data_IF_321126415000
#
_entry.id   IF_321126415000
#
_cell.length_a   1.000
_cell.length_b   1.000
_cell.length_c   1.000
_cell.angle_alpha   90.00
_cell.angle_beta   90.00
_cell.angle_gamma   90.00
#
_symmetry.space_group_name_H-M   'P 1'
#
loop_
_entity.id
_entity.type
_entity.pdbx_description
1 polymer ?
#
# COMPACT_ATOMS: atom_id res chain seq x y z
N UNK A 1 5.68 -7.03 12.11
CA UNK A 1 5.73 -8.95 12.22
C UNK A 1 6.55 -9.06 13.39
N UNK A 2 7.40 -9.06 13.34
CA UNK A 2 8.51 -9.80 14.37
C UNK A 2 8.07 -8.72 15.54
N UNK A 3 8.25 -7.59 15.90
CA UNK A 3 8.35 -6.91 17.10
C UNK A 3 6.98 -6.67 17.20
N UNK A 4 5.93 -7.20 16.67
CA UNK A 4 3.79 -7.22 16.42
C UNK A 4 3.72 -8.18 17.63
N UNK A 5 4.43 -9.08 17.35
CA UNK A 5 4.23 -10.44 18.13
C UNK A 5 3.66 -11.39 17.89
N UNK A 6 3.62 -11.25 15.90
CA UNK A 6 3.71 -12.55 15.29
C UNK A 6 4.55 -13.41 14.64
N UNK A 7 3.85 -15.03 14.75
CA UNK A 7 4.99 -16.38 14.45
C UNK A 7 5.96 -15.99 13.50
N UNK A 8 6.53 -14.99 13.76
CA UNK A 8 7.89 -14.72 13.04
C UNK A 8 9.20 -14.48 13.74
N UNK A 9 9.98 -14.94 14.64
CA UNK A 9 10.83 -14.95 15.36
C UNK A 9 12.40 -14.31 14.64
N UNK A 10 13.01 -13.76 15.67
CA UNK A 10 14.77 -13.26 15.47
C UNK A 10 15.06 -14.68 14.42
N UNK A 11 15.27 -15.33 14.95
CA UNK A 11 15.88 -16.27 13.87
C UNK A 11 15.48 -16.36 12.96
N UNK A 12 14.21 -16.34 12.59
CA UNK A 12 13.58 -16.14 10.71
C UNK A 12 14.22 -15.21 10.65
N UNK A 13 14.21 -14.06 11.18
CA UNK A 13 14.73 -12.46 10.18
C UNK A 13 16.33 -13.28 10.03
N UNK A 14 17.20 -13.76 11.02
CA UNK A 14 18.71 -13.78 10.79
C UNK A 14 18.49 -15.16 9.16
N UNK A 15 17.70 -15.55 9.23
CA UNK A 15 17.23 -16.70 7.76
C UNK A 15 16.30 -16.19 6.31
N UNK A 16 16.67 -14.73 6.39
CA UNK A 16 16.33 -13.79 5.53
C UNK A 16 16.79 -14.75 4.32
N UNK A 17 15.94 -14.83 3.21
CA UNK A 17 16.28 -15.80 1.88
C UNK A 17 17.26 -16.53 1.48
N UNK A 18 17.17 -17.38 2.38
CA UNK A 18 17.61 -18.63 3.03
C UNK A 18 16.46 -19.75 2.22
N UNK A 19 17.00 -21.10 1.82
CA UNK A 19 16.46 -21.77 1.28
C UNK A 19 15.25 -22.52 2.30
N UNK A 20 13.93 -22.47 1.86
CA UNK A 20 12.98 -22.64 3.16
C UNK A 20 12.42 -21.77 4.10
N UNK A 21 13.11 -21.03 4.29
CA UNK A 21 12.95 -20.31 5.45
C UNK A 21 11.60 -19.25 5.08
N UNK A 22 11.13 -18.98 6.43
CA UNK A 22 10.02 -18.19 6.77
C UNK A 22 9.80 -16.76 6.02
N UNK A 23 11.01 -15.93 6.11
CA UNK A 23 11.63 -14.74 5.11
C UNK A 23 11.91 -15.12 3.86
N UNK A 24 11.59 -15.14 2.61
CA UNK A 24 11.76 -14.84 1.56
C UNK A 24 11.92 -13.57 1.43
N UNK A 25 11.91 -13.47 0.04
CA UNK A 25 13.12 -12.22 -0.71
C UNK A 25 12.14 -11.15 -0.93
N UNK A 26 10.48 -12.04 -1.18
CA UNK A 26 9.80 -11.20 -1.25
C UNK A 26 8.78 -11.90 -0.67
N UNK A 27 7.26 -10.52 -0.25
CA UNK A 27 6.45 -11.29 0.72
C UNK A 27 5.92 -12.59 0.05
N UNK A 28 5.43 -13.54 0.96
CA UNK A 28 4.55 -14.55 0.54
C UNK A 28 3.45 -15.08 1.51
N UNK A 29 2.16 -15.43 1.32
CA UNK A 29 1.00 -15.65 2.43
C UNK A 29 1.48 -16.94 3.44
N UNK A 30 2.68 -17.73 3.05
CA UNK A 30 2.80 -18.66 3.79
C UNK A 30 3.68 -17.88 5.33
N UNK A 31 3.78 -16.36 5.33
CA UNK A 31 4.37 -15.88 6.47
C UNK A 31 3.04 -15.27 7.18
N UNK A 32 3.28 -15.55 8.28
CA UNK A 32 1.66 -15.49 8.91
C UNK A 32 1.91 -13.85 9.43
N UNK A 33 1.18 -12.98 9.48
CA UNK A 33 0.60 -11.41 9.06
C UNK A 33 1.30 -11.17 7.71
N UNK A 34 1.54 -11.85 6.91
CA UNK A 34 1.38 -11.13 5.47
C UNK A 34 0.26 -11.48 4.94
N UNK A 35 -0.55 -10.06 4.38
CA UNK A 35 -1.73 -10.62 3.87
C UNK A 35 -2.41 -10.66 2.68
N UNK A 36 -0.68 -10.67 1.56
CA UNK A 36 -1.15 -11.33 0.36
C UNK A 36 0.36 -10.77 -0.03
N UNK A 37 0.83 -12.08 -1.11
CA UNK A 37 2.15 -12.47 -1.66
C UNK A 37 2.18 -10.74 -2.86
N UNK A 38 3.28 -10.00 -2.22
CA UNK A 38 3.91 -8.95 -3.68
C UNK A 38 5.21 -8.52 -3.83
N UNK A 39 5.84 -8.62 -5.01
CA UNK A 39 6.88 -8.25 -5.83
C UNK A 39 6.98 -8.17 -7.34
N UNK A 40 5.64 -8.09 -7.91
CA UNK A 40 5.32 -7.32 -9.13
C UNK A 40 4.90 -6.10 -8.89
N UNK A 41 5.87 -4.97 -9.37
CA UNK A 41 5.41 -3.80 -9.32
C UNK A 41 3.75 -3.56 -9.48
N UNK A 42 3.10 -2.62 -8.45
CA UNK A 42 1.96 -2.16 -9.28
C UNK A 42 0.67 -3.03 -8.54
N UNK A 43 0.97 -4.37 -8.36
CA UNK A 43 0.07 -5.54 -8.17
C UNK A 43 -0.59 -4.96 -6.66
N UNK A 44 0.26 -4.74 -5.99
CA UNK A 44 0.57 -4.73 -4.48
C UNK A 44 -1.23 -3.22 -4.17
N UNK A 45 -0.73 -2.40 -5.12
CA UNK A 45 -1.87 -1.31 -4.89
C UNK A 45 -3.10 -1.83 -5.64
N UNK A 46 -3.43 -2.52 -6.71
CA UNK A 46 -4.26 -2.91 -7.39
C UNK A 46 -5.27 -4.26 -6.08
N UNK A 47 -4.21 -5.12 -5.69
CA UNK A 47 -4.87 -5.63 -4.36
C UNK A 47 -5.34 -5.10 -3.57
N UNK A 48 -4.82 -3.75 -2.51
CA UNK A 48 -5.19 -3.24 -1.87
C UNK A 48 -6.85 -2.50 -2.29
N UNK A 49 -6.76 -1.99 -3.12
CA UNK A 49 -7.86 -1.81 -3.81
C UNK A 49 -9.26 -2.79 -3.72
N UNK A 50 -9.02 -3.85 -4.44
CA UNK A 50 -9.60 -5.37 -4.44
C UNK A 50 -10.07 -5.48 -3.06
N UNK A 51 -9.42 -5.50 -1.52
CA UNK A 51 -9.59 -5.40 -0.51
C UNK A 51 -10.48 -4.39 0.01
N UNK A 52 -10.22 -3.37 -0.56
CA UNK A 52 -11.34 -2.44 0.02
C UNK A 52 -12.39 -1.95 -0.36
N UNK A 53 -13.00 -2.92 -2.03
CA UNK A 53 -14.06 -3.13 -2.16
C UNK A 53 -15.02 -4.16 -2.01
N UNK A 54 -13.88 -5.63 -1.38
CA UNK A 54 -14.25 -6.16 -0.60
C UNK A 54 -15.15 -5.97 0.56
N UNK A 55 -14.30 -5.49 1.28
CA UNK A 55 -15.03 -4.34 2.63
C UNK A 55 -15.98 -3.56 2.26
N UNK A 56 -15.83 -3.04 1.29
CA UNK A 56 -17.56 -2.24 0.98
C UNK A 56 -18.33 -3.55 0.92
N UNK A 57 -17.97 -4.02 0.08
CA UNK A 57 -19.32 -4.99 -0.39
C UNK A 57 -19.34 -5.68 0.74
N UNK A 58 -18.67 -6.29 2.08
CA UNK A 58 -18.68 -6.85 3.34
C UNK A 58 -19.84 -6.13 3.89
N UNK A 59 -19.27 -4.67 3.98
CA UNK A 59 -19.76 -3.72 4.95
C UNK A 59 -21.49 -4.19 4.62
N UNK A 60 -22.13 -3.78 3.19
CA UNK A 60 -23.61 -3.59 2.58
C UNK A 60 -23.84 -5.07 2.89
N UNK A 61 -23.22 -6.24 3.56
CA UNK A 61 -24.51 -7.27 3.33
C UNK A 61 -24.51 -7.74 5.19
N UNK A 62 -23.24 -7.25 5.82
CA UNK A 62 -23.46 -7.40 7.12
C UNK A 62 -23.64 -6.33 7.97
N UNK A 63 -23.54 -5.52 7.43
CA UNK A 63 -23.73 -3.94 7.84
C UNK A 63 -22.09 -3.24 8.70
N UNK A 64 -22.54 -1.90 8.54
CA UNK A 64 -21.21 -1.19 8.93
C UNK A 64 -20.92 -1.03 10.33
N UNK A 65 -22.00 -1.66 11.20
CA UNK A 65 -21.43 -2.46 12.88
C UNK A 65 -20.43 -3.33 12.96
N UNK A 66 -20.28 -4.15 11.77
CA UNK A 66 -19.65 -5.26 11.81
C UNK A 66 -18.33 -5.31 11.05
N UNK A 67 -18.52 -4.20 9.76
CA UNK A 67 -17.37 -4.24 9.12
C UNK A 67 -17.26 -2.97 8.89
N UNK A 68 -15.89 -2.20 9.46
CA UNK A 68 -15.48 -0.46 9.50
C UNK A 68 -13.86 -0.25 9.57
N UNK A 69 -12.89 -1.43 9.01
CA UNK A 69 -11.88 -1.32 8.88
C UNK A 69 -11.40 -0.86 7.78
N UNK A 70 -10.01 -0.05 8.16
CA UNK A 70 -9.41 0.46 6.74
C UNK A 70 -8.96 -0.54 5.95
N UNK A 71 -7.96 -0.13 4.90
CA UNK A 71 -6.78 -0.76 3.85
C UNK A 71 -6.27 -0.14 3.56
N UNK A 72 -4.58 -0.31 4.08
CA UNK A 72 -3.52 0.29 4.06
C UNK A 72 -2.61 -0.41 3.04
N UNK A 73 -1.79 0.60 2.06
CA UNK A 73 -1.23 -0.07 1.05
C UNK A 73 -0.06 1.11 1.28
N UNK A 74 1.66 0.17 1.22
CA UNK A 74 2.35 1.24 0.68
C UNK A 74 3.25 0.72 -0.36
N UNK A 75 3.40 1.87 -1.16
CA UNK A 75 4.22 1.83 -2.58
C UNK A 75 4.93 2.75 -2.51
N UNK A 76 5.94 2.85 -4.12
CA UNK A 76 6.89 3.15 -4.45
C UNK A 76 6.71 3.94 -6.04
N UNK A 77 7.79 4.44 -6.49
CA UNK A 77 7.79 5.15 -8.10
C UNK A 77 7.38 3.85 -8.55
N UNK A 78 8.16 3.18 -8.73
CA UNK A 78 7.94 1.68 -9.43
C UNK A 78 6.44 1.13 -9.55
N UNK A 79 5.61 1.58 -8.44
CA UNK A 79 4.33 0.72 -8.08
C UNK A 79 3.56 2.15 -9.12
N UNK A 80 3.90 3.15 -8.78
CA UNK A 80 3.17 3.75 -9.76
C UNK A 80 3.01 4.51 -11.14
N UNK A 81 4.41 3.93 -11.60
CA UNK A 81 4.69 3.86 -13.40
C UNK A 81 4.03 2.49 -14.00
N UNK A 82 3.67 1.32 -12.98
CA UNK A 82 3.08 0.64 -13.49
C UNK A 82 1.20 0.87 -13.86
N UNK A 83 1.01 0.72 -15.22
CA UNK A 83 0.01 0.88 -15.75
C UNK A 83 -1.70 0.28 -14.66
N UNK A 84 -1.30 -1.22 -14.50
CA UNK A 84 -2.01 -1.31 -13.34
C UNK A 84 -2.60 -0.60 -12.52
N UNK A 85 -1.82 0.28 -11.89
CA UNK A 85 -1.81 1.04 -10.64
C UNK A 85 -2.65 2.36 -11.51
N UNK A 86 -3.02 2.61 -12.32
CA UNK A 86 -3.96 3.69 -12.82
C UNK A 86 -5.16 3.06 -12.83
N UNK A 87 -5.24 2.01 -13.58
CA UNK A 87 -6.38 1.15 -13.99
C UNK A 87 -7.05 0.92 -12.26
N UNK A 88 -6.62 0.38 -11.05
CA UNK A 88 -6.77 0.47 -10.02
C UNK A 88 -7.47 1.35 -9.29
N UNK A 89 -6.20 2.80 -9.19
CA UNK A 89 -7.02 3.77 -8.53
C UNK A 89 -8.04 4.56 -9.25
N UNK A 90 -7.73 4.48 -10.89
CA UNK A 90 -9.42 5.03 -11.38
C UNK A 90 -10.61 4.64 -11.08
N UNK A 91 -10.69 3.04 -10.39
CA UNK A 91 -11.89 2.44 -9.98
C UNK A 91 -11.66 2.46 -8.36
N UNK A 92 -10.94 2.85 -7.72
CA UNK A 92 -10.78 3.39 -6.32
C UNK A 92 -11.49 4.71 -6.27
N UNK A 93 -11.61 5.45 -7.04
CA UNK A 93 -11.90 7.08 -7.53
C UNK A 93 -13.58 6.91 -7.43
N UNK A 94 -13.78 5.85 -8.30
CA UNK A 94 -15.44 6.23 -9.13
C UNK A 94 -15.87 5.63 -7.90
N UNK A 95 -15.58 4.65 -6.93
CA UNK A 95 -16.26 3.73 -5.71
C UNK A 95 -16.19 4.77 -4.65
N UNK A 96 -15.50 5.58 -4.47
CA UNK A 96 -15.36 6.25 -3.22
C UNK A 96 -14.94 5.31 -2.09
N UNK A 97 -13.82 4.85 -2.58
CA UNK A 97 -13.30 3.89 -1.57
C UNK A 97 -12.74 4.71 -0.40
N UNK A 98 -13.18 5.11 0.34
CA UNK A 98 -13.05 5.99 1.80
C UNK A 98 -12.43 5.53 3.04
N UNK A 99 -12.07 3.92 3.01
CA UNK A 99 -11.70 3.04 3.30
C UNK A 99 -10.35 2.34 2.94
N UNK A 100 -9.64 3.57 2.01
CA UNK A 100 -8.38 2.86 1.37
C UNK A 100 -7.67 4.30 1.43
N UNK A 101 -6.26 4.22 1.96
CA UNK A 101 -5.09 4.99 2.16
C UNK A 101 -4.08 4.30 1.65
N UNK A 102 -3.67 5.07 0.65
CA UNK A 102 -2.16 4.33 0.30
C UNK A 102 -0.97 5.25 0.69
N UNK A 103 -0.12 5.31 0.73
CA UNK A 103 1.05 5.68 1.27
C UNK A 103 2.26 5.52 0.58
N UNK A 104 2.82 6.42 -0.36
CA UNK A 104 3.96 6.42 -1.45
C UNK A 104 5.21 7.10 -0.94
N UNK A 105 6.08 6.40 -0.70
CA UNK A 105 7.52 6.64 -0.62
C UNK A 105 7.68 7.20 -1.58
N UNK A 106 7.69 8.44 -2.01
CA UNK A 106 8.37 9.45 -2.84
C UNK A 106 9.60 9.73 -2.68
N UNK A 107 10.63 8.77 -2.87
CA UNK A 107 12.02 9.05 -2.24
C UNK A 107 13.31 9.73 -3.46
N UNK A 108 12.82 9.42 -4.62
CA UNK A 108 13.06 10.67 -6.36
C UNK A 108 14.51 9.10 -6.53
N UNK A 109 14.25 8.33 -6.08
CA UNK A 109 14.72 7.04 -6.59
C UNK A 109 14.26 5.67 -7.44
N UNK A 110 15.08 5.39 -8.57
CA UNK A 110 14.51 3.75 -9.10
C UNK A 110 15.57 3.49 -8.74
N UNK A 111 15.80 2.36 -9.73
CA UNK A 111 16.80 1.18 -9.65
C UNK A 111 17.83 2.20 -11.03
N UNK A 112 17.78 2.59 -12.20
CA UNK A 112 18.39 3.11 -12.85
C UNK A 112 19.15 4.71 -12.53
N UNK A 113 18.31 4.94 -11.10
CA UNK A 113 18.81 6.22 -10.85
C UNK A 113 18.01 7.46 -10.26
N UNK A 114 17.68 8.40 -10.31
CA UNK A 114 16.99 9.81 -10.04
C UNK A 114 15.77 9.12 -11.42
N UNK A 115 14.33 9.30 -10.19
CA UNK A 115 12.71 9.23 -10.72
C UNK A 115 12.80 10.09 -12.08
N UNK A 116 13.34 11.46 -11.61
CA UNK A 116 13.11 12.58 -13.30
C UNK A 116 13.75 12.04 -14.58
N UNK A 117 14.66 11.19 -14.21
CA UNK A 117 14.83 10.32 -16.07
C UNK A 117 13.95 9.55 -16.39
N UNK A 118 13.07 8.94 -15.91
CA UNK A 118 11.46 8.80 -16.77
C UNK A 118 10.37 8.90 -16.50
N UNK A 119 10.31 9.91 -15.00
CA UNK A 119 8.92 9.59 -14.34
C UNK A 119 9.23 11.42 -13.81
N UNK A 120 7.93 12.18 -14.66
CA UNK A 120 8.24 13.15 -13.86
C UNK A 120 6.24 14.05 -13.89
N UNK A 121 5.58 13.02 -13.79
CA UNK A 121 3.95 13.49 -13.40
C UNK A 121 3.99 14.07 -11.98
N UNK A 122 2.88 15.50 -12.52
CA UNK A 122 2.60 15.52 -10.99
C UNK A 122 1.39 14.67 -9.96
N UNK A 123 1.95 13.48 -9.81
CA UNK A 123 1.16 12.99 -8.96
C UNK A 123 -0.32 13.47 -8.40
N UNK A 124 0.35 14.44 -7.62
CA UNK A 124 -0.95 15.09 -6.70
C UNK A 124 -1.96 15.24 -7.90
N UNK A 125 -1.88 15.81 -9.04
CA UNK A 125 -2.89 16.29 -9.40
C UNK A 125 -3.50 15.14 -10.40
N UNK A 126 -2.44 14.23 -10.82
CA UNK A 126 -3.15 12.76 -11.08
C UNK A 126 -4.32 11.93 -10.05
N UNK A 127 -3.84 11.56 -8.71
CA UNK A 127 -4.64 11.15 -8.31
C UNK A 127 -5.81 12.13 -7.69
N UNK A 128 -5.97 13.04 -7.41
CA UNK A 128 -6.86 14.32 -7.66
C UNK A 128 -7.82 14.53 -8.54
N UNK A 129 -7.73 13.80 -10.46
CA UNK A 129 -8.26 13.72 -11.01
C UNK A 129 -8.89 12.24 -10.75
N UNK A 130 -8.64 11.58 -10.30
CA UNK A 130 -9.17 10.09 -10.13
C UNK A 130 -9.75 10.19 -8.90
N UNK A 131 -10.20 11.28 -8.29
CA UNK A 131 -11.04 11.07 -6.95
C UNK A 131 -10.97 11.27 -5.61
N UNK A 132 -9.18 11.08 -5.31
CA UNK A 132 -8.79 10.86 -4.32
C UNK A 132 -8.35 12.14 -3.60
N UNK A 133 -8.18 12.34 -1.86
CA UNK A 133 -7.84 13.22 -1.45
C UNK A 133 -6.48 12.91 -1.48
N UNK A 134 -5.94 14.15 -1.65
CA UNK A 134 -3.86 13.79 -1.71
C UNK A 134 -2.95 15.19 -0.79
N UNK A 135 -2.53 14.42 0.49
CA UNK A 135 -1.81 14.93 1.46
C UNK A 135 -0.18 14.90 0.74
N UNK A 136 0.55 15.85 1.71
CA UNK A 136 1.87 15.87 1.00
C UNK A 136 2.57 16.33 2.50
N UNK A 137 3.47 15.41 2.71
CA UNK A 137 4.24 15.09 4.13
C UNK A 137 5.45 15.43 4.11
N UNK A 138 6.63 15.61 5.01
CA UNK A 138 7.87 15.37 5.33
C UNK A 138 7.72 13.63 5.95
N UNK A 139 8.11 12.64 5.34
CA UNK A 139 7.98 11.26 5.60
C UNK A 139 9.59 11.33 6.90
N UNK A 140 9.75 12.17 7.29
CA UNK A 140 10.55 11.53 8.75
C UNK A 140 10.31 12.82 9.82
N UNK A 141 9.43 13.61 9.47
CA UNK A 141 8.65 14.47 10.77
C UNK A 141 7.38 13.13 11.29
N UNK A 142 7.92 12.59 12.49
CA UNK A 142 6.79 11.57 13.17
C UNK A 142 4.98 12.63 13.59
N UNK A 143 5.07 13.80 13.66
CA UNK A 143 4.04 14.55 13.94
C UNK A 143 2.99 14.97 12.69
N UNK A 144 3.94 15.13 11.64
CA UNK A 144 3.22 15.35 10.02
C UNK A 144 2.57 14.07 9.47
N UNK A 145 3.33 13.06 9.73
CA UNK A 145 2.99 11.71 9.18
C UNK A 145 1.64 11.09 10.01
N UNK A 146 1.77 11.05 12.11
CA UNK A 146 0.33 11.19 12.59
C UNK A 146 -0.79 11.53 12.36
N UNK A 147 -0.74 13.58 11.62
CA UNK A 147 -1.72 14.40 11.51
C UNK A 147 -2.09 13.58 10.32
N UNK A 148 -1.54 13.62 9.04
CA UNK A 148 -1.65 12.96 7.38
C UNK A 148 -2.87 11.72 8.04
N UNK A 149 -2.18 11.19 8.66
CA UNK A 149 -2.81 9.26 8.95
C UNK A 149 -4.12 9.92 9.38
N UNK A 150 -4.42 10.81 10.55
CA UNK A 150 -5.94 10.97 11.04
C UNK A 150 -6.60 11.51 10.10
N UNK A 151 -6.17 12.74 9.46
CA UNK A 151 -6.63 13.34 8.57
C UNK A 151 -7.40 12.58 7.51
N UNK A 152 -6.31 11.38 7.08
CA UNK A 152 -6.88 10.58 5.88
C UNK A 152 -8.12 9.08 6.27
N UNK A 153 -8.31 9.26 7.50
CA UNK A 153 -9.19 8.48 8.22
C UNK A 153 -10.77 9.15 8.08
#
# INVERSE_FOLDING_TARGET
LHLSGYDLSLEDLKNFRQLHAKTPGHPEISTLGVEIATGPLGQGVANAVGFAMAAKKAQNLLGSNLIDHKIYCLCGDGDLQEGISYEACSLAGLHKLDNFILIYDSNNISIEGDVGLAFNENVKMRFEAQGFEVLSINGHDYEEINKALEQAK
#
